data_IF_499338948325
#
_entry.id   IF_499338948325
#
_cell.length_a   1.000
_cell.length_b   1.000
_cell.length_c   1.000
_cell.angle_alpha   90.00
_cell.angle_beta   90.00
_cell.angle_gamma   90.00
#
_symmetry.space_group_name_H-M   'P 1'
#
loop_
_entity.id
_entity.type
_entity.pdbx_description
1 polymer ?
#
# COMPACT_ATOMS: atom_id res chain seq x y z
N UNK A 1 -12.24 27.18 -5.17
CA UNK A 1 -11.85 26.65 -4.11
C UNK A 1 -10.59 26.96 -4.26
N UNK A 2 -9.29 27.39 -3.42
CA UNK A 2 -7.97 27.04 -3.55
C UNK A 2 -7.63 25.70 -3.37
N UNK A 3 -6.74 25.44 -4.28
CA UNK A 3 -6.41 23.71 -3.77
C UNK A 3 -4.56 23.90 -3.30
N UNK A 4 -4.45 23.61 -2.09
CA UNK A 4 -3.45 23.30 -1.66
C UNK A 4 -3.12 22.07 -1.46
N UNK A 5 -2.05 21.82 -2.51
CA UNK A 5 -1.42 20.48 -2.78
C UNK A 5 -0.67 20.40 -1.64
N UNK A 6 -1.39 19.20 -1.03
CA UNK A 6 0.08 18.46 -0.05
C UNK A 6 0.50 17.65 -0.99
N UNK A 7 2.05 17.12 -0.73
CA UNK A 7 2.95 16.52 -1.10
C UNK A 7 3.38 15.16 -0.32
N UNK A 8 3.46 14.01 -0.80
CA UNK A 8 3.64 13.21 0.45
C UNK A 8 5.20 12.10 -0.58
N UNK A 9 5.27 12.34 0.60
CA UNK A 9 6.60 11.28 0.06
C UNK A 9 6.79 9.79 0.55
N UNK A 10 7.08 8.68 -0.93
CA UNK A 10 6.80 7.36 -0.92
C UNK A 10 8.12 6.42 -1.20
N UNK A 11 8.32 5.52 -0.07
CA UNK A 11 9.53 4.71 -0.05
C UNK A 11 9.33 3.31 -0.61
N UNK A 12 9.25 2.71 -1.42
CA UNK A 12 9.06 1.72 -1.89
C UNK A 12 9.84 0.24 -1.51
N UNK A 13 9.75 -0.55 -1.16
CA UNK A 13 10.26 -1.87 -0.98
C UNK A 13 9.89 -3.23 -1.27
N UNK A 14 10.47 -3.59 -2.42
CA UNK A 14 10.50 -4.71 -3.37
C UNK A 14 11.22 -6.07 -2.58
N UNK A 15 10.33 -7.02 -2.56
CA UNK A 15 10.74 -8.42 -2.02
C UNK A 15 11.73 -9.12 -3.13
N UNK A 16 13.16 -9.46 -2.79
CA UNK A 16 13.80 -10.28 -3.95
C UNK A 16 13.47 -11.75 -4.02
N UNK A 17 12.93 -12.38 -5.38
CA UNK A 17 12.84 -14.11 -4.96
C UNK A 17 14.00 -14.65 -4.94
N UNK A 18 13.73 -16.10 -5.01
CA UNK A 18 15.10 -16.84 -4.76
C UNK A 18 16.54 -16.50 -5.93
N UNK A 19 15.64 -16.25 -6.93
CA UNK A 19 16.92 -15.65 -8.05
C UNK A 19 17.08 -14.19 -7.55
N UNK A 20 18.47 -13.92 -7.15
CA UNK A 20 19.32 -12.78 -7.03
C UNK A 20 18.50 -12.14 -8.09
N UNK A 21 18.26 -10.67 -7.92
CA UNK A 21 18.46 -9.57 -8.59
C UNK A 21 16.72 -9.57 -9.43
N UNK A 22 15.56 -10.64 -9.24
CA UNK A 22 14.74 -10.51 -9.76
C UNK A 22 13.71 -10.82 -8.74
N UNK A 23 12.08 -10.49 -9.36
CA UNK A 23 10.77 -10.34 -8.33
C UNK A 23 10.03 -11.53 -9.01
N UNK A 24 9.07 -11.79 -8.31
CA UNK A 24 7.91 -12.90 -9.34
C UNK A 24 6.71 -11.86 -8.63
N UNK A 25 6.13 -11.62 -10.00
CA UNK A 25 4.69 -11.03 -9.79
C UNK A 25 3.73 -11.55 -10.88
N UNK A 26 2.64 -12.20 -10.24
CA UNK A 26 1.65 -12.91 -10.94
C UNK A 26 2.12 -14.42 -11.99
N UNK A 27 3.52 -14.63 -10.96
CA UNK A 27 3.67 -16.26 -11.73
C UNK A 27 4.72 -15.72 -13.26
N UNK A 28 5.35 -14.76 -12.56
CA UNK A 28 5.99 -14.03 -14.05
C UNK A 28 7.51 -13.58 -13.01
N UNK A 29 8.94 -13.65 -13.77
CA UNK A 29 9.64 -13.30 -12.91
C UNK A 29 10.37 -11.80 -13.81
N UNK A 30 10.36 -10.91 -13.61
CA UNK A 30 10.67 -9.71 -13.85
C UNK A 30 12.14 -9.08 -13.02
N UNK A 31 12.91 -8.45 -13.82
CA UNK A 31 13.59 -7.74 -12.82
C UNK A 31 13.81 -6.94 -12.70
N UNK A 32 14.38 -6.78 -11.36
CA UNK A 32 14.44 -5.64 -10.33
C UNK A 32 14.56 -3.99 -10.95
N UNK A 33 15.26 -3.96 -11.83
CA UNK A 33 15.42 -2.14 -12.80
C UNK A 33 13.82 -2.25 -12.71
N UNK A 34 13.78 -3.44 -13.49
CA UNK A 34 12.35 -2.96 -14.72
C UNK A 34 10.88 -2.82 -14.00
N UNK A 35 11.14 -3.51 -12.26
CA UNK A 35 10.24 -3.00 -11.19
C UNK A 35 10.28 -1.65 -11.15
N UNK A 36 11.62 -1.40 -10.65
CA UNK A 36 11.60 -0.01 -9.88
C UNK A 36 11.58 1.05 -11.30
N UNK A 37 12.06 0.93 -12.21
CA UNK A 37 11.39 2.01 -13.25
C UNK A 37 10.26 1.97 -13.52
N UNK A 38 8.92 1.01 -13.05
CA UNK A 38 8.06 0.84 -13.66
C UNK A 38 7.08 1.48 -12.13
N UNK A 39 7.75 1.49 -10.78
CA UNK A 39 7.00 2.17 -10.20
C UNK A 39 7.61 3.76 -10.10
N UNK A 40 8.56 3.88 -9.95
CA UNK A 40 8.80 5.44 -10.51
C UNK A 40 7.85 6.60 -11.61
N UNK A 41 7.96 5.70 -13.06
CA UNK A 41 7.25 6.31 -14.26
C UNK A 41 5.73 6.00 -14.48
N UNK A 42 5.13 4.61 -14.00
CA UNK A 42 3.92 4.38 -14.32
C UNK A 42 3.24 4.37 -12.84
N UNK A 43 3.47 4.21 -11.77
CA UNK A 43 2.98 3.73 -10.51
C UNK A 43 3.05 4.70 -9.62
N UNK A 44 3.87 6.21 -9.74
CA UNK A 44 3.45 6.86 -9.21
C UNK A 44 2.59 8.06 -10.00
N UNK A 45 2.63 8.06 -11.22
CA UNK A 45 2.12 8.75 -12.65
C UNK A 45 0.64 8.51 -12.01
N UNK A 46 -0.27 6.77 -12.21
CA UNK A 46 -1.29 7.10 -11.52
C UNK A 46 -2.07 7.02 -10.24
N UNK A 47 -1.00 7.23 -9.55
CA UNK A 47 -1.57 7.48 -8.44
C UNK A 47 -1.57 9.53 -8.32
N UNK A 48 -0.62 9.94 -8.65
CA UNK A 48 -1.05 11.30 -8.78
C UNK A 48 -2.09 11.52 -9.37
N UNK A 49 -2.73 10.98 -10.49
CA UNK A 49 -3.78 10.70 -11.67
C UNK A 49 -5.09 10.72 -10.62
N UNK A 50 -4.96 9.66 -9.56
CA UNK A 50 -6.67 9.38 -9.01
C UNK A 50 -6.26 10.24 -7.42
N UNK A 51 -5.50 10.85 -7.50
CA UNK A 51 -5.56 11.69 -6.10
C UNK A 51 -5.61 12.80 -6.19
N UNK A 52 -5.30 13.25 -7.67
CA UNK A 52 -5.32 14.78 -8.39
C UNK A 52 -6.33 15.70 -7.60
N UNK A 53 -8.49 14.87 -8.15
CA UNK A 53 -9.11 15.66 -7.22
C UNK A 53 -9.65 16.08 -5.79
N UNK A 54 -8.74 15.64 -5.37
CA UNK A 54 -8.15 15.60 -3.62
C UNK A 54 -7.16 16.46 -3.08
N UNK A 55 -6.80 17.35 -4.12
CA UNK A 55 -4.89 18.16 -4.01
C UNK A 55 -4.25 16.95 -3.70
N UNK A 56 -4.25 16.24 -3.51
CA UNK A 56 -2.50 15.28 -3.41
C UNK A 56 -1.95 15.30 -4.25
N UNK A 57 -0.49 15.07 -3.89
CA UNK A 57 0.71 14.45 -4.97
C UNK A 57 1.66 13.78 -4.24
N UNK A 58 2.23 12.63 -5.40
CA UNK A 58 3.00 11.69 -4.39
C UNK A 58 4.27 11.90 -5.40
N UNK A 59 5.29 11.80 -4.37
CA UNK A 59 6.54 11.69 -5.49
C UNK A 59 8.00 10.05 -4.35
N UNK A 60 8.28 9.61 -5.59
CA UNK A 60 8.55 8.26 -5.13
C UNK A 60 10.33 9.07 -4.64
N UNK A 61 10.58 8.49 -3.27
CA UNK A 61 11.84 8.82 -2.88
C UNK A 61 12.97 7.96 -2.91
N UNK A 62 12.59 6.77 -2.88
CA UNK A 62 13.49 5.77 -2.67
C UNK A 62 12.88 4.53 -3.23
N UNK A 63 13.17 3.18 -3.97
CA UNK A 63 13.27 2.03 -3.85
C UNK A 63 13.91 1.21 -3.49
N UNK A 64 13.92 0.47 -2.22
CA UNK A 64 14.61 -0.57 -1.80
C UNK A 64 14.14 -2.24 -2.10
N UNK A 65 15.35 -2.72 -2.30
CA UNK A 65 15.20 -4.37 -2.01
C UNK A 65 15.63 -5.20 -0.81
N UNK A 66 14.33 -5.37 -0.54
CA UNK A 66 14.69 -6.78 1.15
C UNK A 66 15.15 -7.65 0.23
N UNK A 67 16.27 -8.25 0.41
CA UNK A 67 17.08 -9.65 -0.02
C UNK A 67 16.72 -10.89 0.89
N UNK A 68 15.19 -11.19 0.79
CA UNK A 68 14.35 -12.36 1.23
C UNK A 68 13.71 -12.65 1.12
N UNK A 69 13.71 -14.08 0.06
CA UNK A 69 12.46 -14.03 -0.38
C UNK A 69 11.32 -15.04 0.70
N UNK A 70 11.89 -15.28 1.57
CA UNK A 70 10.74 -16.11 2.61
C UNK A 70 9.56 -14.73 3.14
N UNK A 71 9.62 -13.80 2.46
CA UNK A 71 8.38 -12.63 2.73
C UNK A 71 8.27 -12.52 1.86
N UNK A 72 8.11 -13.23 0.33
CA UNK A 72 7.24 -13.03 -0.22
C UNK A 72 6.07 -13.84 -0.09
N UNK A 73 5.38 -14.58 0.47
CA UNK A 73 4.80 -15.33 0.94
C UNK A 73 4.23 -13.93 2.27
N UNK A 74 3.60 -12.90 2.60
CA UNK A 74 3.77 -12.36 3.42
C UNK A 74 2.21 -12.18 4.34
N UNK A 75 2.62 -12.74 5.51
CA UNK A 75 1.24 -12.69 6.76
C UNK A 75 1.12 -11.92 7.44
N UNK A 76 -0.02 -10.85 7.35
CA UNK A 76 -0.16 -10.02 8.34
C UNK A 76 0.23 -10.23 9.56
N UNK A 77 0.54 -9.47 10.70
CA UNK A 77 1.07 -9.77 11.85
C UNK A 77 1.87 -10.40 12.00
N UNK A 78 2.47 -11.40 11.32
CA UNK A 78 3.44 -12.42 11.31
C UNK A 78 5.01 -11.96 10.99
N UNK A 79 4.73 -11.54 9.43
CA UNK A 79 6.12 -10.94 8.59
C UNK A 79 6.14 -9.20 9.25
N UNK A 80 4.99 -8.44 8.68
CA UNK A 80 5.16 -6.99 8.79
C UNK A 80 5.52 -6.42 10.05
N UNK A 81 5.36 -6.97 11.52
CA UNK A 81 6.32 -6.43 12.76
C UNK A 81 7.50 -6.78 12.62
N UNK A 82 8.09 -7.92 12.24
CA UNK A 82 9.68 -8.36 11.85
C UNK A 82 10.04 -7.21 10.15
N UNK A 83 9.50 -7.33 9.49
CA UNK A 83 9.99 -6.48 8.44
C UNK A 83 10.14 -5.07 8.60
N UNK A 84 8.63 -4.75 9.15
CA UNK A 84 8.57 -2.87 8.95
C UNK A 84 9.74 -2.57 10.44
N UNK A 85 10.41 -3.39 11.42
CA UNK A 85 11.01 -2.97 12.26
C UNK A 85 12.77 -2.64 11.82
N UNK A 86 12.96 -3.79 10.56
CA UNK A 86 14.52 -3.80 9.57
C UNK A 86 14.35 -2.85 8.91
N UNK A 87 13.02 -2.88 7.94
CA UNK A 87 12.97 -1.53 6.47
C UNK A 87 11.99 -1.09 6.95
N UNK A 88 12.31 0.30 7.50
CA UNK A 88 11.44 1.17 7.56
C UNK A 88 11.97 2.70 7.10
N UNK A 89 11.61 3.63 6.57
CA UNK A 89 11.88 4.79 6.53
C UNK A 89 10.89 5.92 7.47
N UNK A 90 11.52 6.64 8.05
CA UNK A 90 10.72 7.58 8.85
C UNK A 90 10.08 8.88 8.20
N UNK A 91 8.80 9.57 8.70
CA UNK A 91 8.46 10.58 7.81
C UNK A 91 8.11 10.24 6.57
N UNK A 92 8.04 9.12 5.55
CA UNK A 92 7.31 8.70 4.36
C UNK A 92 5.94 7.73 4.42
N UNK A 93 5.38 7.39 3.85
CA UNK A 93 4.70 6.67 3.27
C UNK A 93 5.67 5.37 2.82
N UNK A 94 5.50 4.16 3.40
CA UNK A 94 6.24 3.03 3.13
C UNK A 94 5.61 2.40 2.67
N UNK A 95 5.54 2.04 1.83
CA UNK A 95 4.85 0.90 0.35
C UNK A 95 5.58 -0.65 0.37
N UNK A 96 5.21 -1.94 0.87
CA UNK A 96 5.95 -2.91 1.15
C UNK A 96 5.44 -3.83 -0.24
N UNK A 97 5.90 -4.62 -1.13
CA UNK A 97 5.31 -5.02 -2.45
C UNK A 97 5.77 -6.69 -2.27
N UNK A 98 5.82 -7.53 -1.35
CA UNK A 98 5.21 -8.93 -1.38
C UNK A 98 4.68 -9.45 -3.04
N UNK A 99 5.40 -10.60 -2.84
CA UNK A 99 4.46 -11.56 -4.32
C UNK A 99 3.37 -11.64 -3.84
N UNK A 100 2.88 -11.96 -2.37
CA UNK A 100 1.66 -12.49 -2.27
C UNK A 100 1.59 -11.98 -0.78
N UNK A 101 -0.05 -11.39 -0.93
CA UNK A 101 -0.72 -10.99 0.69
C UNK A 101 -1.37 -12.32 1.49
N UNK A 102 -0.78 -12.79 2.03
CA UNK A 102 -1.60 -13.89 2.53
C UNK A 102 -2.56 -13.51 3.83
N UNK A 103 -3.90 -14.19 4.22
CA UNK A 103 -4.27 -13.67 5.06
C UNK A 103 -3.74 -14.13 6.25
N UNK A 104 -4.45 -13.36 7.22
CA UNK A 104 -4.98 -13.83 8.56
C UNK A 104 -4.93 -15.22 8.99
N UNK A 105 -4.13 -15.88 10.17
CA UNK A 105 -4.42 -17.86 10.16
C UNK A 105 -6.12 -17.19 10.57
N UNK A 106 -6.79 -18.02 9.85
CA UNK A 106 -8.49 -18.26 9.99
C UNK A 106 -9.08 -17.30 9.41
N UNK A 107 -8.48 -16.16 8.75
CA UNK A 107 -9.68 -14.90 7.73
C UNK A 107 -9.35 -14.79 6.56
N UNK A 108 -9.74 -14.33 5.67
CA UNK A 108 -10.30 -14.04 4.84
C UNK A 108 -9.27 -13.81 3.63
N UNK A 109 -8.96 -13.68 2.05
CA UNK A 109 -7.85 -13.13 1.69
C UNK A 109 -8.24 -11.71 1.76
N UNK A 110 -6.78 -11.57 1.83
CA UNK A 110 -6.77 -9.55 1.37
C UNK A 110 -5.80 -9.27 0.29
N UNK A 111 -5.52 -8.90 -0.42
CA UNK A 111 -4.33 -8.16 -1.69
C UNK A 111 -3.60 -7.03 -1.17
N UNK A 112 -4.33 -6.32 -0.36
CA UNK A 112 -3.63 -5.10 0.51
C UNK A 112 -3.92 -4.92 1.73
N UNK A 113 -3.38 -4.51 2.97
CA UNK A 113 -3.64 -3.97 4.05
C UNK A 113 -3.12 -2.36 4.32
N UNK A 114 -3.41 -1.69 5.30
CA UNK A 114 -2.71 -0.37 5.38
C UNK A 114 -2.58 -0.46 7.08
N UNK A 115 -1.77 0.24 7.58
CA UNK A 115 -1.32 0.63 8.46
C UNK A 115 -1.73 2.28 8.77
N UNK A 116 -2.88 2.88 8.80
CA UNK A 116 -2.78 4.76 8.88
C UNK A 116 -1.61 4.85 9.85
N UNK A 117 -1.33 6.49 9.59
CA UNK A 117 -0.96 7.85 10.63
C UNK A 117 -1.53 7.28 11.70
N UNK A 118 -0.90 7.35 13.05
CA UNK A 118 -1.30 7.50 14.43
C UNK A 118 -2.33 8.89 14.30
N UNK A 119 -3.35 9.01 15.11
CA UNK A 119 -4.21 10.00 15.18
C UNK A 119 -3.32 10.90 16.49
N UNK A 120 -2.18 10.07 17.13
CA UNK A 120 -1.46 10.37 18.30
C UNK A 120 -0.55 9.83 18.40
N UNK A 121 0.71 10.19 18.93
CA UNK A 121 2.39 9.85 19.17
C UNK A 121 2.85 8.93 20.10
N UNK A 122 1.45 7.98 20.12
CA UNK A 122 1.34 6.88 20.86
C UNK A 122 2.15 5.93 19.95
N UNK A 123 3.14 5.73 20.83
CA UNK A 123 4.41 4.39 19.80
C UNK A 123 3.60 3.01 20.31
N UNK A 124 3.20 2.38 19.07
CA UNK A 124 2.94 1.49 18.77
C UNK A 124 2.98 0.60 17.47
N UNK A 125 3.43 -0.52 17.88
CA UNK A 125 4.01 -1.83 16.96
C UNK A 125 2.92 -2.61 16.66
N UNK A 126 2.97 -2.76 15.46
CA UNK A 126 3.56 -2.22 13.91
C UNK A 126 3.56 -0.93 13.48
N UNK A 127 4.72 -0.32 12.96
CA UNK A 127 5.14 0.70 12.17
C UNK A 127 3.64 1.43 11.76
N UNK A 128 3.14 2.45 12.21
CA UNK A 128 2.65 3.07 11.73
C UNK A 128 3.02 3.95 10.11
N UNK A 129 2.19 4.20 8.95
CA UNK A 129 2.54 5.04 7.68
C UNK A 129 2.92 4.04 7.25
N UNK A 130 2.04 2.34 7.03
CA UNK A 130 2.88 1.58 6.15
C UNK A 130 1.91 1.34 5.22
N UNK A 131 1.85 0.92 4.22
CA UNK A 131 1.06 -0.34 3.24
C UNK A 131 1.75 -1.56 2.85
N UNK A 132 0.80 -2.56 2.84
CA UNK A 132 1.77 -3.43 2.14
C UNK A 132 0.14 -4.16 1.18
N UNK A 133 0.87 -4.79 -0.13
CA UNK A 133 0.02 -4.71 -0.95
C UNK A 133 0.56 -5.81 -2.37
N UNK A 134 0.32 -6.50 -2.67
CA UNK A 134 0.69 -7.54 -3.14
C UNK A 134 1.39 -6.78 -4.60
N UNK A 135 2.51 -7.40 -5.38
CA UNK A 135 2.91 -6.11 -6.45
C UNK A 135 2.24 -6.70 -7.36
N UNK A 136 1.35 -7.91 -7.86
CA UNK A 136 0.89 -7.58 -9.42
C UNK A 136 -0.65 -6.75 -8.79
N UNK A 137 -0.75 -5.96 -7.89
CA UNK A 137 -1.70 -5.13 -7.54
C UNK A 137 -0.76 -3.66 -8.13
N UNK A 138 0.38 -3.63 -8.78
CA UNK A 138 1.13 -2.58 -9.56
C UNK A 138 1.14 -2.40 -10.65
N UNK A 139 0.02 -3.73 -11.22
CA UNK A 139 0.34 -3.99 -12.42
C UNK A 139 1.48 -3.71 -13.15
N UNK A 140 2.97 -4.68 -13.30
CA UNK A 140 3.52 -4.79 -13.53
C UNK A 140 3.90 -4.43 -15.59
N UNK A 141 4.69 -4.30 -16.22
CA UNK A 141 4.34 -4.46 -17.77
C UNK A 141 3.58 -5.59 -18.24
N UNK A 142 4.03 -6.25 -18.46
CA UNK A 142 3.42 -8.24 -19.06
C UNK A 142 2.08 -8.31 -18.12
N UNK A 143 1.73 -7.79 -17.18
CA UNK A 143 0.14 -7.76 -16.43
C UNK A 143 -0.71 -7.08 -17.13
N UNK A 144 -1.32 -7.44 -18.78
CA UNK A 144 -2.55 -6.46 -19.49
C UNK A 144 -3.59 -6.82 -18.32
N UNK A 145 -3.82 -5.94 -17.82
CA UNK A 145 -5.46 -6.14 -17.03
C UNK A 145 -5.85 -5.92 -15.55
N UNK A 146 -6.44 -5.19 -15.46
CA UNK A 146 -7.13 -4.67 -13.93
C UNK A 146 -7.32 -4.20 -13.17
N UNK A 147 -5.97 -4.61 -12.50
CA UNK A 147 -5.49 -4.53 -10.86
C UNK A 147 -4.45 -3.08 -10.54
N UNK A 148 -4.33 -2.38 -11.09
CA UNK A 148 -4.18 -0.71 -10.85
C UNK A 148 -4.80 -0.31 -9.54
N UNK A 149 -6.43 -0.46 -9.41
CA UNK A 149 -7.27 -0.48 -8.50
C UNK A 149 -6.55 -0.83 -7.05
N UNK A 150 -5.58 -1.40 -6.94
CA UNK A 150 -5.31 -2.27 -5.23
C UNK A 150 -4.66 -1.54 -4.90
N UNK A 151 -3.64 -0.83 -5.13
CA UNK A 151 -2.67 -0.22 -4.99
C UNK A 151 -3.09 1.46 -4.60
N UNK A 152 -3.88 1.94 -5.51
CA UNK A 152 -4.90 3.30 -5.58
C UNK A 152 -5.85 2.95 -4.07
N UNK A 153 -6.88 1.57 -4.31
CA UNK A 153 -7.65 1.36 -3.28
C UNK A 153 -7.12 1.74 -1.27
N UNK A 154 -5.78 0.59 -1.67
CA UNK A 154 -5.57 0.75 -0.07
C UNK A 154 -4.55 1.97 0.12
N UNK A 155 -4.34 2.61 -0.64
CA UNK A 155 -4.22 4.77 -0.86
C UNK A 155 -5.31 5.59 0.59
N UNK A 156 -6.50 4.78 -0.45
CA UNK A 156 -7.83 5.34 0.20
C UNK A 156 -7.90 4.95 1.01
N UNK A 157 -8.01 3.93 1.87
CA UNK A 157 -7.70 3.51 2.94
C UNK A 157 -6.93 4.01 3.97
N UNK A 158 -5.53 4.07 2.97
CA UNK A 158 -4.43 5.16 4.04
C UNK A 158 -4.77 6.28 4.83
N UNK A 159 -5.38 7.16 4.06
CA UNK A 159 -6.16 8.55 3.98
C UNK A 159 -7.44 8.28 4.96
N UNK A 160 -8.07 7.40 5.04
CA UNK A 160 -8.79 6.87 5.74
C UNK A 160 -10.44 6.93 5.32
N UNK A 161 -10.27 6.52 4.09
CA UNK A 161 -11.91 6.67 3.43
C UNK A 161 -12.24 5.23 3.40
N UNK A 162 -14.06 4.90 4.04
CA UNK A 162 -13.98 3.60 4.20
C UNK A 162 -15.04 3.20 2.74
N UNK A 163 -14.14 1.96 2.92
CA UNK A 163 -15.69 1.80 1.03
C UNK A 163 -16.61 1.81 0.89
N UNK A 164 -17.56 2.74 -0.11
CA UNK A 164 -18.86 2.62 -0.22
C UNK A 164 -19.77 2.33 -0.24
N UNK A 165 -19.48 0.52 -0.31
CA UNK A 165 -20.73 -0.51 0.66
C UNK A 165 -20.38 -1.12 1.44
N UNK A 166 -19.66 -0.52 2.38
CA UNK A 166 -19.25 -0.90 3.50
C UNK A 166 -20.92 -0.86 4.54
N UNK A 167 -21.79 -1.56 4.82
CA UNK A 167 -23.23 -1.93 5.24
C UNK A 167 -23.05 -0.39 6.56
N UNK A 168 -23.27 0.32 6.47
CA UNK A 168 -24.07 1.21 7.31
C UNK A 168 -24.67 0.45 8.17
N UNK A 169 -24.73 -0.43 8.99
CA UNK A 169 -25.35 -1.20 9.84
C UNK A 169 -26.81 -0.61 9.97
N UNK A 170 -27.76 -1.09 9.87
CA UNK A 170 -29.07 0.12 10.23
C UNK A 170 -29.48 0.43 11.80
N UNK A 171 -27.94 0.15 12.62
CA UNK A 171 -28.38 0.48 13.87
C UNK A 171 -28.15 2.18 14.56
N UNK A 172 -27.40 2.63 13.69
CA UNK A 172 -27.00 3.68 13.81
C UNK A 172 -27.99 5.20 13.07
N UNK A 173 -28.91 4.88 14.37
CA UNK A 173 -30.00 6.01 14.52
C UNK A 173 -29.40 7.43 14.46
N UNK A 174 -28.61 8.25 13.50
CA UNK A 174 -28.72 9.50 13.49
C UNK A 174 -29.84 9.93 14.04
N UNK A 175 -29.99 10.01 15.20
CA UNK A 175 -31.35 11.05 15.88
C UNK A 175 -30.61 12.88 15.45
N UNK A 176 -31.53 13.28 14.37
CA UNK A 176 -31.40 14.67 14.24
C UNK A 176 -32.21 15.37 15.01
N UNK A 177 -32.17 15.69 15.77
CA UNK A 177 -33.06 16.78 16.65
C UNK A 177 -33.11 18.24 15.88
N UNK A 178 -34.15 18.50 15.42
CA UNK A 178 -34.45 19.66 14.32
C UNK A 178 -33.75 20.67 15.57
N UNK A 179 -33.22 21.88 14.82
CA UNK A 179 -33.03 23.34 15.75
C UNK A 179 -34.38 24.20 16.20
N UNK A 180 -34.23 24.81 17.34
CA UNK A 180 -34.99 25.27 18.23
C UNK A 180 -35.84 26.37 16.76
#
# INVERSE_FOLDING_TARGET
GVCLTKKFSIVFYLIEDSLPGFITASNTTVSIVNASNFVRDSVIARLNRAFKPICVQFECCSIYVIPNFNFNQWRKNVIDTFVTKNWFTPNTINVYLPEKVLPPIGGYENESYTYPAPASNTFVIPPKNAIVCDISGINAPNLVGVRTSELIHAFGHFFGLPHTFEDISPTTTISVTPPP
#
